data_IF_066623967463
#
_entry.id   IF_066623967463
#
_cell.length_a   1.000
_cell.length_b   1.000
_cell.length_c   1.000
_cell.angle_alpha   90.00
_cell.angle_beta   90.00
_cell.angle_gamma   90.00
#
_symmetry.space_group_name_H-M   'P 1'
#
loop_
_entity.id
_entity.type
_entity.pdbx_description
1 polymer ?
#
# COMPACT_ATOMS: atom_id res chain seq x y z
N UNK A 1 0.39 31.41 40.37
CA UNK A 1 -0.51 32.44 39.26
C UNK A 1 1.05 33.24 38.44
N UNK A 2 1.61 31.98 37.65
CA UNK A 2 2.21 32.14 36.70
C UNK A 2 2.32 31.33 35.46
N UNK A 3 0.87 30.73 35.19
CA UNK A 3 0.97 29.75 34.16
C UNK A 3 -0.19 30.21 33.32
N UNK A 4 -0.73 31.70 33.24
CA UNK A 4 -1.90 32.54 32.85
C UNK A 4 -1.48 33.32 31.83
N UNK A 5 -0.27 33.76 31.41
CA UNK A 5 0.78 34.53 30.75
C UNK A 5 1.06 34.02 29.67
N UNK A 6 1.54 33.15 29.44
CA UNK A 6 2.23 32.47 28.33
C UNK A 6 1.33 31.86 27.21
N UNK A 7 0.19 31.38 27.53
CA UNK A 7 -1.19 31.44 26.78
C UNK A 7 -1.82 32.47 25.51
N UNK A 8 -1.63 33.64 26.20
CA UNK A 8 -2.57 34.53 25.56
C UNK A 8 -0.92 35.43 24.05
N UNK A 9 0.30 35.17 24.44
CA UNK A 9 1.52 35.19 24.08
C UNK A 9 1.56 34.51 22.14
N UNK A 10 1.05 33.22 22.12
CA UNK A 10 1.01 32.13 21.40
C UNK A 10 -0.06 32.71 20.11
N UNK A 11 -1.56 33.49 20.75
CA UNK A 11 -2.65 33.29 20.28
C UNK A 11 -2.64 35.04 19.58
N UNK A 12 -1.74 35.80 20.19
CA UNK A 12 -1.52 37.20 19.07
C UNK A 12 -0.65 37.05 18.27
N UNK A 13 0.16 36.42 18.43
CA UNK A 13 1.29 35.91 17.24
C UNK A 13 0.40 35.02 15.67
N UNK A 14 -0.36 34.63 15.69
CA UNK A 14 -1.28 33.75 15.00
C UNK A 14 -2.38 34.75 14.07
N UNK A 15 -2.72 35.81 14.77
CA UNK A 15 -3.71 37.22 14.35
C UNK A 15 -2.88 38.56 13.63
N UNK A 16 -1.93 38.59 14.15
CA UNK A 16 -0.61 39.92 13.76
C UNK A 16 -0.03 39.11 12.02
N UNK A 17 0.62 38.43 11.73
CA UNK A 17 0.70 37.61 10.65
C UNK A 17 -0.68 38.36 9.44
N UNK A 18 -1.26 39.24 9.78
CA UNK A 18 -1.79 40.04 8.49
C UNK A 18 -0.51 39.82 7.33
N UNK A 19 -0.55 39.32 6.70
CA UNK A 19 -0.16 39.54 4.87
C UNK A 19 0.99 40.58 4.54
N UNK A 20 2.01 40.27 5.52
CA UNK A 20 3.43 40.60 4.80
C UNK A 20 3.44 40.19 4.34
N UNK A 21 3.07 40.65 2.47
CA UNK A 21 4.06 40.44 1.48
C UNK A 21 4.89 39.41 1.61
N UNK A 22 5.17 38.06 1.95
CA UNK A 22 5.86 37.50 0.87
C UNK A 22 6.31 37.80 0.23
N UNK A 23 7.60 38.51 -0.05
CA UNK A 23 8.28 39.30 -1.37
C UNK A 23 8.44 37.88 -1.74
N UNK A 24 7.66 36.72 -2.95
CA UNK A 24 8.06 36.51 -3.45
C UNK A 24 8.84 36.85 -3.98
N UNK A 25 9.81 36.32 -3.78
CA UNK A 25 11.10 36.82 -4.90
C UNK A 25 10.68 36.71 -6.55
N UNK A 26 11.28 37.14 -7.19
CA UNK A 26 11.04 36.54 -8.44
C UNK A 26 11.10 35.10 -9.12
N UNK A 27 12.19 34.77 -8.46
CA UNK A 27 12.03 33.30 -8.67
C UNK A 27 12.17 32.46 -7.22
N UNK A 28 11.51 31.86 -6.58
CA UNK A 28 11.39 31.15 -5.07
C UNK A 28 10.83 30.04 -5.65
N UNK A 29 11.42 28.65 -5.17
CA UNK A 29 11.03 27.31 -5.43
C UNK A 29 11.23 26.34 -4.33
N UNK A 30 10.04 26.51 -3.40
CA UNK A 30 9.97 25.87 -1.99
C UNK A 30 9.97 23.93 -1.75
N UNK A 31 10.97 23.32 -1.40
CA UNK A 31 11.31 21.97 -2.01
C UNK A 31 10.47 21.32 -0.45
N UNK A 32 10.31 20.00 -0.21
CA UNK A 32 9.28 19.07 0.50
C UNK A 32 9.69 17.77 0.25
N UNK A 33 9.88 16.71 0.78
CA UNK A 33 10.12 15.36 1.00
C UNK A 33 8.69 14.83 0.41
N UNK A 34 8.61 13.96 -0.80
CA UNK A 34 6.89 13.41 -1.58
C UNK A 34 7.24 12.31 -0.90
N UNK A 35 8.28 11.55 -0.47
CA UNK A 35 8.37 10.11 -0.04
C UNK A 35 9.63 9.56 0.36
N UNK A 36 9.32 8.67 1.31
CA UNK A 36 10.42 8.30 1.91
C UNK A 36 11.50 7.17 0.34
N UNK A 37 12.55 7.25 0.57
CA UNK A 37 13.71 7.10 -0.29
C UNK A 37 14.43 5.98 0.40
N UNK A 38 14.33 4.43 -0.55
CA UNK A 38 14.83 3.25 -0.15
C UNK A 38 16.19 3.13 -0.67
N UNK A 39 17.29 3.21 -0.05
CA UNK A 39 18.66 2.94 -0.40
C UNK A 39 19.14 1.51 -0.46
N UNK A 40 18.97 1.13 -1.76
CA UNK A 40 19.34 -0.44 -1.68
C UNK A 40 20.91 -0.27 -1.74
N UNK A 41 21.08 -1.24 -0.55
CA UNK A 41 22.62 -1.82 -0.52
C UNK A 41 23.51 -2.30 -1.61
N UNK A 42 22.89 -3.08 -2.46
CA UNK A 42 23.66 -3.51 -3.74
C UNK A 42 23.59 -2.81 -4.85
N UNK A 43 23.18 -1.19 -4.52
CA UNK A 43 22.89 -0.18 -6.20
C UNK A 43 24.28 0.59 -5.51
N UNK A 44 24.42 1.23 -6.74
CA UNK A 44 25.73 2.47 -6.51
C UNK A 44 24.63 3.52 -6.67
N UNK A 45 23.18 3.42 -6.67
CA UNK A 45 22.69 4.93 -6.72
C UNK A 45 21.21 4.80 -6.07
N UNK A 46 20.70 5.76 -5.87
CA UNK A 46 19.31 5.83 -5.36
C UNK A 46 18.40 7.10 -5.48
N UNK A 47 17.04 7.29 -5.92
CA UNK A 47 16.60 7.90 -5.85
C UNK A 47 15.95 8.86 -5.11
N UNK A 48 16.13 10.43 -4.86
CA UNK A 48 15.46 11.03 -4.00
C UNK A 48 13.77 11.98 -4.42
N UNK A 49 13.13 11.51 -4.18
CA UNK A 49 11.64 12.14 -4.45
C UNK A 49 11.27 13.48 -3.63
N UNK A 50 11.66 14.77 -4.63
CA UNK A 50 11.43 15.84 -3.86
C UNK A 50 10.25 16.91 -4.29
N UNK A 51 9.04 16.90 -3.47
CA UNK A 51 7.77 17.69 -4.16
C UNK A 51 8.29 19.25 -3.85
N UNK A 52 8.66 19.77 -5.48
CA UNK A 52 9.10 21.17 -5.48
C UNK A 52 7.54 22.37 -5.89
N UNK A 53 7.35 23.39 -5.10
CA UNK A 53 6.37 24.01 -5.01
C UNK A 53 7.18 25.72 -5.40
N UNK A 54 6.41 25.91 -6.82
CA UNK A 54 6.82 27.53 -6.84
C UNK A 54 5.78 28.84 -6.68
N UNK A 55 6.54 29.48 -5.74
CA UNK A 55 6.15 30.43 -5.01
C UNK A 55 6.15 31.80 -5.68
N UNK A 56 7.44 31.65 -6.59
CA UNK A 56 7.81 32.98 -7.11
C UNK A 56 6.76 33.32 -8.64
N UNK A 57 7.10 34.65 -8.58
CA UNK A 57 6.26 35.14 -9.85
C UNK A 57 6.45 34.84 -11.34
N UNK A 58 7.92 34.35 -11.18
CA UNK A 58 8.36 34.11 -12.34
C UNK A 58 8.23 32.43 -12.73
N UNK A 59 8.26 32.37 -14.12
CA UNK A 59 8.49 30.98 -14.44
C UNK A 59 9.64 30.05 -14.35
N UNK A 60 9.89 29.03 -13.70
CA UNK A 60 11.32 28.19 -13.76
C UNK A 60 11.48 27.34 -14.69
N UNK A 61 12.43 27.51 -15.02
CA UNK A 61 12.60 26.18 -16.61
C UNK A 61 13.92 24.89 -15.70
N UNK A 62 14.45 25.24 -15.04
CA UNK A 62 15.53 24.60 -14.34
C UNK A 62 15.66 25.32 -12.74
N UNK A 63 16.06 24.33 -11.89
CA UNK A 63 17.08 24.58 -10.60
C UNK A 63 18.06 24.01 -10.56
N UNK A 64 19.32 24.86 -10.03
CA UNK A 64 20.73 24.01 -9.43
C UNK A 64 20.39 23.44 -7.64
N UNK A 65 20.49 22.05 -7.49
CA UNK A 65 20.32 21.52 -5.71
C UNK A 65 21.77 20.90 -5.93
N UNK A 66 21.67 20.90 -4.42
CA UNK A 66 22.76 20.10 -3.72
C UNK A 66 21.95 19.10 -2.39
N UNK A 67 22.36 17.38 -2.73
CA UNK A 67 21.75 16.13 -1.83
C UNK A 67 23.67 16.25 -0.97
N UNK A 68 23.07 16.42 0.57
CA UNK A 68 23.79 16.42 1.19
C UNK A 68 23.89 15.65 2.16
N UNK A 69 24.96 15.05 3.12
CA UNK A 69 24.61 14.12 4.13
C UNK A 69 25.72 14.86 5.48
N UNK A 70 25.36 14.05 6.42
CA UNK A 70 26.10 14.28 7.49
C UNK A 70 27.36 14.29 7.94
N UNK A 71 28.02 13.50 6.85
CA UNK A 71 28.95 13.45 6.03
C UNK A 71 30.07 14.34 4.86
N UNK A 72 29.06 15.38 4.70
CA UNK A 72 29.43 16.25 3.35
C UNK A 72 28.26 15.65 2.00
N UNK A 73 28.75 16.91 1.06
CA UNK A 73 27.95 16.77 -0.02
C UNK A 73 27.91 15.58 -0.87
N UNK A 74 27.13 15.07 -0.98
CA UNK A 74 26.38 13.82 -1.94
C UNK A 74 26.48 13.49 -3.44
N UNK A 75 25.78 14.98 -3.60
CA UNK A 75 25.85 15.33 -5.14
C UNK A 75 25.57 16.93 -5.16
N UNK A 76 25.84 17.04 -6.17
CA UNK A 76 25.44 18.48 -6.97
C UNK A 76 24.86 18.39 -8.62
N UNK A 77 23.89 19.29 -8.56
CA UNK A 77 23.38 19.35 -10.44
C UNK A 77 22.44 20.05 -10.48
N UNK A 78 21.34 20.11 -11.58
CA UNK A 78 20.51 20.88 -12.16
C UNK A 78 19.60 19.93 -12.56
N UNK A 79 18.61 20.37 -12.19
CA UNK A 79 16.81 19.46 -12.35
C UNK A 79 16.49 20.46 -13.58
N UNK A 80 15.79 20.47 -14.65
CA UNK A 80 15.09 20.99 -15.81
C UNK A 80 13.98 20.18 -16.12
N UNK A 81 12.76 21.40 -16.00
CA UNK A 81 11.08 20.87 -16.03
C UNK A 81 11.48 20.22 -17.38
N UNK A 82 10.23 19.76 -17.60
CA UNK A 82 9.75 19.70 -19.24
C UNK A 82 9.00 20.06 -19.72
N UNK A 83 8.57 21.41 -18.83
CA UNK A 83 7.36 22.57 -19.30
C UNK A 83 7.49 23.27 -18.23
N UNK A 84 7.07 24.05 -18.81
CA UNK A 84 7.32 26.15 -17.91
C UNK A 84 6.42 25.82 -16.70
N UNK A 85 7.48 25.77 -15.79
CA UNK A 85 6.93 25.67 -14.09
C UNK A 85 6.46 26.85 -13.71
N UNK A 86 5.15 27.22 -13.83
CA UNK A 86 4.35 28.46 -13.27
C UNK A 86 4.33 28.57 -12.05
N UNK A 87 3.62 29.93 -11.25
CA UNK A 87 2.94 30.05 -10.21
C UNK A 87 2.18 29.27 -9.68
N UNK A 88 2.70 28.77 -8.31
CA UNK A 88 1.42 27.81 -7.71
C UNK A 88 1.68 26.20 -8.25
N UNK A 89 2.32 26.01 -9.46
CA UNK A 89 2.44 24.92 -10.12
C UNK A 89 3.31 24.06 -8.74
N UNK A 90 2.99 22.78 -8.78
CA UNK A 90 3.80 21.55 -7.84
C UNK A 90 4.15 20.33 -8.28
N UNK A 91 5.14 19.66 -8.70
CA UNK A 91 5.33 18.81 -9.51
C UNK A 91 6.65 17.80 -8.31
N UNK A 92 6.41 16.46 -8.65
CA UNK A 92 7.89 15.36 -7.85
C UNK A 92 8.45 15.28 -8.96
N UNK A 93 9.66 15.99 -8.13
CA UNK A 93 11.42 15.64 -9.07
C UNK A 93 11.80 14.36 -8.32
N UNK A 94 12.22 13.77 -9.69
CA UNK A 94 13.43 12.31 -9.27
C UNK A 94 14.63 12.88 -9.47
N UNK A 95 15.34 12.84 -8.10
CA UNK A 95 16.66 13.44 -7.88
C UNK A 95 17.61 11.29 -7.99
N UNK A 96 18.50 11.45 -8.95
CA UNK A 96 18.90 10.02 -8.67
C UNK A 96 20.49 10.67 -7.84
N UNK A 97 21.16 9.84 -7.10
CA UNK A 97 22.22 10.64 -6.42
C UNK A 97 22.55 9.11 -5.74
N UNK A 98 24.61 9.38 -6.37
CA UNK A 98 25.22 8.34 -5.97
C UNK A 98 24.95 7.73 -4.32
N UNK A 99 25.12 6.58 -4.07
CA UNK A 99 25.00 5.80 -2.76
C UNK A 99 26.75 5.02 -2.94
N UNK A 100 27.27 6.25 -1.95
CA UNK A 100 28.86 5.23 -1.59
C UNK A 100 28.35 4.29 -0.72
N UNK A 101 29.34 3.01 -0.17
CA UNK A 101 28.96 1.70 0.54
C UNK A 101 28.64 2.67 2.26
N UNK A 102 28.79 3.69 2.00
CA UNK A 102 28.10 4.26 3.42
C UNK A 102 27.44 3.61 4.08
N UNK A 103 27.47 2.74 5.19
CA UNK A 103 26.23 2.37 5.87
C UNK A 103 26.33 3.19 6.98
N UNK A 104 26.32 4.15 7.23
CA UNK A 104 26.86 5.30 8.58
C UNK A 104 26.40 6.87 7.90
N UNK A 105 25.35 6.88 7.21
CA UNK A 105 24.93 8.50 7.17
C UNK A 105 23.65 8.17 7.73
N UNK A 106 23.29 8.90 8.56
CA UNK A 106 22.18 9.66 9.43
C UNK A 106 20.79 10.46 8.86
N UNK A 107 21.78 11.36 8.38
CA UNK A 107 20.76 12.47 7.38
C UNK A 107 21.56 12.79 6.07
N UNK A 108 20.28 13.06 5.01
CA UNK A 108 20.19 14.12 4.26
C UNK A 108 19.16 14.98 3.76
N UNK A 109 19.60 15.84 3.26
CA UNK A 109 19.17 17.48 3.24
C UNK A 109 19.29 17.71 1.57
N UNK A 110 17.96 18.13 1.03
CA UNK A 110 18.14 18.50 -0.51
C UNK A 110 18.21 19.75 -0.21
N UNK A 111 18.95 20.72 -0.92
CA UNK A 111 18.61 22.26 -1.04
C UNK A 111 18.72 22.87 -2.77
N UNK A 112 17.91 23.68 -2.43
CA UNK A 112 17.80 24.33 -3.74
C UNK A 112 18.38 25.71 -3.70
N UNK A 113 19.42 26.13 -4.65
CA UNK A 113 19.80 27.26 -4.23
C UNK A 113 20.02 28.86 -5.24
N UNK A 114 19.67 28.11 -6.84
CA UNK A 114 19.84 29.19 -7.72
C UNK A 114 18.14 28.07 -8.51
N UNK A 115 17.57 29.31 -8.90
CA UNK A 115 16.66 28.80 -10.25
C UNK A 115 16.98 30.15 -11.25
N UNK A 116 16.82 28.96 -12.33
CA UNK A 116 17.14 29.84 -13.76
C UNK A 116 18.19 31.13 -13.77
N UNK A 117 19.58 29.93 -13.02
CA UNK A 117 20.60 30.61 -12.71
C UNK A 117 20.39 32.05 -11.51
N UNK A 118 19.89 32.21 -11.31
CA UNK A 118 19.26 33.30 -10.37
C UNK A 118 19.01 33.09 -9.04
N UNK A 119 19.07 33.53 -7.58
CA UNK A 119 19.29 33.28 -6.69
C UNK A 119 17.72 32.84 -6.07
N UNK A 120 17.54 31.92 -5.54
CA UNK A 120 16.18 31.19 -5.02
C UNK A 120 15.95 31.88 -3.53
N UNK A 121 14.61 32.78 -4.28
CA UNK A 121 13.78 33.87 -2.96
C UNK A 121 13.41 32.85 -1.81
N UNK A 122 13.30 31.52 -1.99
CA UNK A 122 12.49 30.92 -1.15
C UNK A 122 12.56 30.85 0.42
N UNK A 123 11.57 31.23 1.39
CA UNK A 123 12.44 31.03 2.97
C UNK A 123 12.56 30.31 3.41
N UNK A 124 12.24 28.74 2.99
CA UNK A 124 12.95 27.36 2.98
C UNK A 124 13.30 26.97 1.69
N UNK A 125 14.35 27.28 1.33
CA UNK A 125 14.97 26.60 0.25
C UNK A 125 15.87 24.64 0.49
N UNK A 126 14.91 24.22 1.34
CA UNK A 126 15.67 22.73 1.22
C UNK A 126 14.75 22.08 2.35
N UNK A 127 14.95 20.82 2.39
CA UNK A 127 14.07 20.14 3.14
C UNK A 127 14.86 18.47 3.53
N UNK A 128 14.56 17.76 5.02
CA UNK A 128 15.48 16.63 4.84
C UNK A 128 14.57 15.47 4.12
N UNK A 129 15.56 14.49 3.43
CA UNK A 129 15.43 13.70 2.34
C UNK A 129 15.07 12.52 3.74
N UNK A 130 13.94 11.81 3.77
CA UNK A 130 13.61 10.51 5.10
C UNK A 130 14.01 9.19 3.83
N UNK A 131 14.94 8.93 4.59
CA UNK A 131 15.53 7.49 3.65
C UNK A 131 15.27 6.23 4.97
N UNK A 132 15.60 5.15 4.32
CA UNK A 132 16.00 3.50 4.80
C UNK A 132 16.44 3.31 4.09
N UNK A 133 17.58 2.15 4.23
CA UNK A 133 18.93 1.44 4.31
C UNK A 133 18.25 0.09 3.74
N UNK A 134 17.76 -0.64 2.53
CA UNK A 134 17.40 -1.78 2.70
C UNK A 134 18.32 -2.76 1.61
N UNK A 135 17.89 -4.22 1.89
CA UNK A 135 19.00 -5.20 1.20
C UNK A 135 18.23 -5.24 -0.24
N UNK A 136 17.22 -5.41 -0.15
CA UNK A 136 15.72 -4.50 -1.87
C UNK A 136 14.86 -4.29 -1.61
N UNK A 137 13.93 -3.73 -2.35
CA UNK A 137 12.55 -3.12 -1.88
C UNK A 137 11.65 -4.49 -1.71
N UNK A 138 10.95 -3.87 -0.49
CA UNK A 138 9.71 -4.51 -0.69
C UNK A 138 8.83 -4.65 -1.40
N UNK A 139 7.56 -5.65 -1.97
CA UNK A 139 6.04 -5.56 -2.36
C UNK A 139 5.68 -4.84 -1.59
N UNK A 140 4.94 -4.27 -1.82
CA UNK A 140 3.80 -3.33 -0.99
C UNK A 140 2.61 -3.63 -1.65
N UNK A 141 1.30 -3.91 -0.80
CA UNK A 141 -0.10 -4.03 -1.52
C UNK A 141 -0.52 -3.36 -0.32
N UNK A 142 -1.89 -2.87 -1.18
CA UNK A 142 -2.65 -1.95 -0.71
C UNK A 142 -3.91 -2.64 -0.07
N UNK A 143 -4.26 -2.37 1.19
CA UNK A 143 -5.58 -3.03 1.76
C UNK A 143 -6.57 -1.71 1.67
N UNK A 144 -7.77 -2.30 1.08
CA UNK A 144 -9.07 -1.31 0.91
C UNK A 144 -9.98 -2.09 1.54
N UNK A 145 -10.33 -1.24 3.26
CA UNK A 145 -11.84 -1.94 3.67
C UNK A 145 -12.80 -1.34 3.10
N UNK A 146 -13.73 -1.33 2.76
CA UNK A 146 -15.33 -0.56 2.78
C UNK A 146 -15.94 -1.28 3.44
N UNK A 147 -16.26 -0.25 4.54
CA UNK A 147 -17.06 -0.36 5.65
C UNK A 147 -18.48 0.07 4.94
N UNK A 148 -19.05 -0.97 4.91
CA UNK A 148 -20.54 -0.99 4.16
C UNK A 148 -21.99 -1.32 4.60
N UNK A 149 -23.16 -1.59 3.74
CA UNK A 149 -24.36 -2.27 3.74
C UNK A 149 -25.43 -2.32 3.11
N UNK A 150 -25.99 -3.60 2.70
CA UNK A 150 -27.04 -3.43 1.75
C UNK A 150 -27.94 -2.45 1.83
N UNK A 151 -28.51 -1.78 3.08
CA UNK A 151 -29.24 -1.19 3.43
C UNK A 151 -28.93 0.30 3.20
N UNK A 152 -27.70 1.00 2.72
CA UNK A 152 -26.97 2.38 3.29
C UNK A 152 -27.04 2.57 1.16
N UNK A 153 -27.81 3.70 1.05
CA UNK A 153 -28.01 3.80 -0.51
C UNK A 153 -26.77 4.67 -0.79
N UNK A 154 -25.51 5.41 -0.17
CA UNK A 154 -24.23 5.69 -0.66
C UNK A 154 -23.27 5.14 -0.70
N UNK A 155 -23.69 3.31 -0.35
CA UNK A 155 -22.81 2.49 -0.35
C UNK A 155 -22.25 1.86 -1.69
N UNK A 156 -22.97 2.14 -2.65
CA UNK A 156 -22.84 1.89 -3.92
C UNK A 156 -21.56 2.42 -4.80
N UNK A 157 -21.56 4.19 -4.27
CA UNK A 157 -19.73 4.23 -4.51
C UNK A 157 -18.82 4.04 -4.19
N UNK A 158 -19.29 3.03 -2.59
CA UNK A 158 -18.18 2.32 -2.19
C UNK A 158 -17.59 1.31 -3.02
N UNK A 159 -18.59 0.73 -3.14
CA UNK A 159 -18.84 -0.57 -4.52
C UNK A 159 -18.11 -0.37 -5.84
N UNK A 160 -18.73 0.65 -6.28
CA UNK A 160 -17.98 1.14 -7.46
C UNK A 160 -16.43 1.03 -7.47
N UNK A 161 -15.75 2.00 -6.46
CA UNK A 161 -14.71 2.59 -6.17
C UNK A 161 -13.52 0.90 -5.73
N UNK A 162 -14.31 0.46 -5.38
CA UNK A 162 -13.97 -1.80 -4.76
C UNK A 162 -13.72 -2.01 -6.23
N UNK A 163 -14.58 -2.21 -6.85
CA UNK A 163 -14.65 -2.74 -7.73
C UNK A 163 -13.87 -2.20 -9.26
N UNK A 164 -13.48 -1.06 -9.25
CA UNK A 164 -12.89 -0.39 -10.38
C UNK A 164 -11.25 -0.64 -9.85
N UNK A 165 -10.99 -0.39 -8.37
CA UNK A 165 -9.34 -0.97 -8.22
C UNK A 165 -8.86 -2.13 -8.08
N UNK A 166 -9.90 -3.47 -8.15
CA UNK A 166 -9.60 -4.72 -8.37
C UNK A 166 -9.34 -4.86 -9.74
N UNK A 167 -10.40 -3.86 -10.83
CA UNK A 167 -9.71 -4.02 -12.42
C UNK A 167 -8.96 -3.16 -12.63
N UNK A 168 -8.43 -2.42 -12.09
CA UNK A 168 -7.28 -1.92 -12.92
C UNK A 168 -5.70 -1.90 -11.67
N UNK A 169 -5.94 -2.69 -10.36
CA UNK A 169 -4.85 -2.91 -9.88
C UNK A 169 -4.79 -4.03 -9.29
N UNK A 170 -5.19 -5.17 -9.96
CA UNK A 170 -4.90 -6.42 -9.56
C UNK A 170 -4.31 -7.27 -8.64
N UNK A 171 -3.18 -7.26 -9.08
CA UNK A 171 -1.76 -6.99 -8.02
C UNK A 171 -1.63 -6.47 -6.99
N UNK A 172 -1.85 -5.54 -6.93
CA UNK A 172 -1.64 -4.64 -5.68
C UNK A 172 -2.44 -4.33 -4.97
N UNK A 173 -4.12 -4.12 -5.47
CA UNK A 173 -5.17 -4.02 -4.40
C UNK A 173 -5.44 -5.36 -3.60
N UNK A 174 -6.45 -5.07 -2.25
CA UNK A 174 -6.87 -5.94 -1.37
C UNK A 174 -8.01 -5.38 -1.01
N UNK A 175 -8.72 -5.80 -1.24
CA UNK A 175 -10.09 -5.55 -1.08
C UNK A 175 -10.41 -5.95 0.08
N UNK A 176 -11.47 -5.68 1.08
CA UNK A 176 -12.46 -6.40 1.85
C UNK A 176 -13.56 -5.52 2.57
N UNK A 177 -14.76 -5.94 1.93
CA UNK A 177 -16.20 -5.47 2.29
C UNK A 177 -16.75 -5.93 3.56
N UNK A 178 -16.63 -4.90 4.71
CA UNK A 178 -17.39 -5.24 6.06
C UNK A 178 -18.51 -4.83 6.31
N UNK A 179 -19.40 -5.42 5.97
CA UNK A 179 -21.14 -5.48 5.93
C UNK A 179 -21.17 -4.81 8.04
N UNK A 180 -22.15 -4.02 7.52
CA UNK A 180 -22.36 -3.45 9.56
C UNK A 180 -24.25 -3.82 8.77
N UNK A 181 -24.60 -4.49 9.68
CA UNK A 181 -26.45 -4.72 10.29
C UNK A 181 -27.40 -5.57 9.22
N UNK A 182 -26.50 -6.47 8.25
CA UNK A 182 -27.20 -7.17 7.27
C UNK A 182 -26.51 -8.37 7.15
N UNK A 183 -27.33 -9.15 6.09
CA UNK A 183 -26.69 -10.95 5.95
C UNK A 183 -25.37 -11.10 5.90
N UNK A 184 -24.56 -10.53 5.38
CA UNK A 184 -23.13 -10.61 5.34
C UNK A 184 -22.34 -10.05 6.54
N UNK A 185 -22.84 -9.58 6.99
CA UNK A 185 -22.33 -8.92 8.41
C UNK A 185 -20.89 -10.40 8.78
N UNK A 186 -20.32 -9.71 10.15
CA UNK A 186 -19.43 -10.96 10.35
C UNK A 186 -19.02 -10.23 12.17
N UNK A 187 -19.92 -10.61 13.07
CA UNK A 187 -19.16 -10.45 14.92
C UNK A 187 -17.69 -9.81 14.92
N UNK A 188 -16.83 -10.58 13.84
CA UNK A 188 -15.29 -9.79 13.92
C UNK A 188 -15.26 -9.32 13.60
N UNK A 189 -15.84 -7.77 12.71
CA UNK A 189 -15.43 -6.98 12.01
C UNK A 189 -16.28 -6.00 13.58
N UNK A 190 -16.93 -6.11 14.32
CA UNK A 190 -18.07 -5.26 15.20
C UNK A 190 -17.05 -3.92 15.42
N UNK A 191 -15.83 -3.81 16.40
CA UNK A 191 -15.53 -3.23 16.69
C UNK A 191 -14.95 -2.22 15.94
N UNK A 192 -13.96 -2.82 14.70
CA UNK A 192 -13.97 -1.61 13.71
C UNK A 192 -14.88 -0.86 12.85
N UNK A 193 -15.80 -1.97 12.45
CA UNK A 193 -17.28 -1.15 12.36
C UNK A 193 -17.44 0.34 13.57
N UNK A 194 -17.94 -0.01 14.69
CA UNK A 194 -18.28 0.99 15.46
C UNK A 194 -16.68 2.19 15.58
N UNK A 195 -15.84 2.07 14.86
CA UNK A 195 -14.51 2.73 15.37
C UNK A 195 -14.85 3.57 13.88
N UNK A 196 -15.16 3.10 12.96
CA UNK A 196 -15.25 3.77 11.74
C UNK A 196 -16.28 3.90 11.30
N UNK A 197 -17.08 5.00 12.14
CA UNK A 197 -18.66 5.08 11.96
C UNK A 197 -19.08 6.25 10.36
N UNK A 198 -20.14 5.76 10.04
CA UNK A 198 -21.26 6.12 8.83
C UNK A 198 -20.61 5.74 7.48
N UNK A 199 -21.81 4.67 7.10
CA UNK A 199 -21.61 4.08 5.43
C UNK A 199 -21.63 4.48 4.65
N UNK A 200 -21.37 4.66 3.34
CA UNK A 200 -19.93 3.91 3.15
C UNK A 200 -18.90 4.69 3.71
N UNK A 201 -18.18 4.01 4.57
CA UNK A 201 -16.64 4.04 4.97
C UNK A 201 -15.41 3.27 4.28
N UNK A 202 -14.88 4.00 3.69
CA UNK A 202 -13.99 3.34 2.36
C UNK A 202 -12.41 3.85 3.04
N UNK A 203 -11.44 2.96 3.74
CA UNK A 203 -10.66 2.76 4.10
C UNK A 203 -9.49 2.32 3.46
N UNK A 204 -8.31 2.88 2.73
CA UNK A 204 -7.12 2.43 2.22
C UNK A 204 -6.23 2.28 3.48
N UNK A 205 -5.32 0.98 3.77
CA UNK A 205 -4.03 1.20 4.94
C UNK A 205 -4.52 1.69 6.34
N UNK A 206 -5.49 1.89 6.71
CA UNK A 206 -6.24 2.47 8.06
C UNK A 206 -5.95 4.19 7.98
N UNK A 207 -5.36 4.39 6.53
CA UNK A 207 -4.97 6.00 6.53
C UNK A 207 -5.70 6.87 6.23
N UNK A 208 -6.24 6.83 4.76
CA UNK A 208 -6.00 7.58 3.63
C UNK A 208 -7.98 7.35 3.38
N UNK A 209 -8.59 7.76 3.84
CA UNK A 209 -10.34 7.74 3.29
C UNK A 209 -10.38 8.09 2.27
N UNK A 210 -11.10 7.72 1.85
CA UNK A 210 -12.11 7.49 0.30
C UNK A 210 -12.84 7.95 -0.14
N UNK A 211 -13.12 9.13 -0.91
CA UNK A 211 -14.50 9.91 -0.48
C UNK A 211 -14.75 10.41 -2.29
N UNK A 212 -14.36 10.05 -3.08
CA UNK A 212 -14.66 10.13 -4.45
C UNK A 212 -15.12 9.10 -5.20
N UNK A 213 -15.17 8.78 -6.35
CA UNK A 213 -15.32 7.60 -7.39
C UNK A 213 -14.81 6.44 -7.77
N UNK A 214 -13.21 7.10 -8.27
CA UNK A 214 -11.73 6.22 -8.76
C UNK A 214 -10.81 6.74 -7.81
N UNK A 215 -9.87 5.79 -7.89
CA UNK A 215 -8.75 6.55 -6.41
C UNK A 215 -7.86 5.63 -7.06
N UNK A 216 -7.29 5.55 -8.32
CA UNK A 216 -6.33 5.38 -9.02
C UNK A 216 -4.96 5.14 -8.62
N UNK A 217 -5.10 6.96 -8.45
CA UNK A 217 -3.81 7.72 -7.91
C UNK A 217 -3.24 7.54 -6.27
N UNK A 218 -4.16 7.39 -5.87
CA UNK A 218 -4.31 6.90 -4.32
C UNK A 218 -3.60 5.81 -3.76
N UNK A 219 -4.08 4.83 -4.56
CA UNK A 219 -3.49 3.60 -4.47
C UNK A 219 -2.02 3.64 -5.00
N UNK A 220 -1.74 3.78 -6.31
CA UNK A 220 -0.34 4.29 -6.10
C UNK A 220 0.07 5.20 -5.68
N UNK A 221 -0.07 6.20 -5.25
CA UNK A 221 0.57 7.08 -4.41
C UNK A 221 1.11 5.54 -2.73
N UNK A 222 -0.26 5.32 -2.37
CA UNK A 222 -0.25 4.80 -1.15
C UNK A 222 0.84 3.45 -1.20
N UNK A 223 0.95 2.64 -2.39
CA UNK A 223 1.88 0.89 -2.89
C UNK A 223 3.70 2.19 -3.16
N UNK A 224 3.22 2.73 -3.80
CA UNK A 224 5.04 3.98 -4.10
C UNK A 224 5.47 4.58 -2.95
N UNK A 225 4.83 4.37 -1.97
CA UNK A 225 5.41 4.77 -0.36
C UNK A 225 6.34 4.13 0.15
N UNK A 226 6.43 3.06 -0.87
CA UNK A 226 6.93 1.46 -0.18
C UNK A 226 6.54 1.13 1.15
N UNK A 227 7.59 -0.37 1.48
CA UNK A 227 7.30 -0.94 2.93
C UNK A 227 8.95 -1.12 3.11
N UNK A 228 9.15 -1.24 4.45
CA UNK A 228 10.29 -2.12 5.09
C UNK A 228 10.63 -3.28 4.78
N UNK A 229 9.30 -4.25 4.92
CA UNK A 229 9.15 -5.68 4.76
C UNK A 229 8.12 -5.96 3.64
N UNK A 230 8.44 -7.26 3.27
CA UNK A 230 7.68 -8.03 2.70
C UNK A 230 6.61 -9.07 3.17
N UNK A 231 5.65 -9.15 3.26
CA UNK A 231 4.28 -9.96 3.83
C UNK A 231 3.88 -11.25 2.39
N UNK A 232 4.02 -12.99 2.81
CA UNK A 232 3.60 -13.38 1.92
C UNK A 232 2.57 -14.33 3.34
N UNK A 233 1.84 -14.83 2.14
CA UNK A 233 0.74 -15.96 2.91
C UNK A 233 0.26 -17.39 1.85
N UNK A 234 0.13 -18.29 1.86
CA UNK A 234 -0.08 -19.29 1.42
C UNK A 234 -1.46 -19.87 2.72
N UNK A 235 -2.65 -20.77 2.30
CA UNK A 235 -3.62 -21.02 2.79
C UNK A 235 -4.05 -22.38 2.08
N UNK A 236 -3.67 -23.44 2.59
CA UNK A 236 -4.77 -25.20 2.37
C UNK A 236 -5.88 -25.75 3.32
N UNK A 237 -6.80 -26.03 2.65
CA UNK A 237 -7.61 -26.78 2.72
C UNK A 237 -7.54 -27.93 3.40
N UNK A 238 -8.15 -28.67 4.57
CA UNK A 238 -8.33 -29.50 4.79
C UNK A 238 -8.81 -30.62 3.45
N UNK A 239 -9.03 -31.84 3.67
CA UNK A 239 -9.77 -33.00 2.69
C UNK A 239 -11.50 -32.59 3.00
N UNK A 240 -12.14 -32.59 4.16
CA UNK A 240 -12.83 -32.06 4.24
C UNK A 240 -13.59 -30.64 3.89
N UNK A 241 -12.72 -29.78 3.86
CA UNK A 241 -13.25 -28.71 3.52
C UNK A 241 -13.53 -27.60 4.65
N UNK A 242 -13.14 -28.18 5.63
CA UNK A 242 -13.67 -27.52 6.86
C UNK A 242 -12.80 -26.96 8.18
N UNK A 243 -11.41 -26.83 7.16
CA UNK A 243 -10.19 -26.14 8.11
C UNK A 243 -9.50 -25.42 6.85
N UNK A 244 -9.07 -24.54 7.05
CA UNK A 244 -8.18 -23.78 6.12
C UNK A 244 -6.60 -23.51 6.90
N UNK A 245 -5.91 -24.08 6.43
CA UNK A 245 -4.45 -23.81 7.89
C UNK A 245 -3.69 -23.00 6.81
N UNK A 246 -3.46 -21.87 7.29
CA UNK A 246 -2.80 -20.52 6.70
C UNK A 246 -1.36 -20.78 7.94
N UNK A 247 -0.39 -20.58 6.40
CA UNK A 247 0.95 -20.24 7.04
C UNK A 247 1.61 -18.68 6.44
N UNK A 248 1.65 -18.06 7.08
CA UNK A 248 2.28 -16.48 6.44
C UNK A 248 3.84 -15.99 7.21
N UNK A 249 4.54 -15.35 5.86
CA UNK A 249 5.99 -15.07 6.45
C UNK A 249 6.15 -13.72 6.37
N UNK A 250 6.51 -12.98 7.52
CA UNK A 250 7.37 -11.67 7.32
C UNK A 250 8.11 -11.57 6.84
N UNK A 251 9.02 -10.81 6.41
CA UNK A 251 10.41 -10.36 5.93
C UNK A 251 11.26 -9.40 5.78
N UNK A 252 11.54 -8.50 6.92
CA UNK A 252 12.17 -7.12 6.79
C UNK A 252 13.30 -7.15 5.85
N UNK A 253 13.52 -6.00 5.33
CA UNK A 253 14.54 -5.20 4.56
C UNK A 253 15.58 -4.61 5.21
N UNK A 254 15.38 -4.50 6.14
CA UNK A 254 16.07 -3.67 7.39
C UNK A 254 16.97 -4.48 7.97
N UNK A 255 17.33 -3.82 8.81
CA UNK A 255 18.25 -4.18 10.24
C UNK A 255 17.07 -3.55 11.14
N UNK A 256 16.57 -4.10 12.50
CA UNK A 256 16.01 -2.85 13.37
C UNK A 256 16.21 -3.33 14.71
N UNK A 257 16.27 -2.52 15.75
CA UNK A 257 16.68 -3.43 17.43
C UNK A 257 14.98 -3.09 17.47
N UNK A 258 13.96 -2.07 17.12
CA UNK A 258 12.62 -2.14 17.88
C UNK A 258 11.74 -1.98 16.64
N UNK A 259 10.38 -2.09 17.37
CA UNK A 259 9.29 -2.15 16.03
C UNK A 259 8.22 -2.78 16.37
N UNK A 260 6.86 -2.49 16.60
CA UNK A 260 5.31 -2.87 17.20
C UNK A 260 4.85 -3.17 15.96
N UNK A 261 4.91 -4.44 15.91
CA UNK A 261 4.17 -5.02 14.98
C UNK A 261 3.56 -6.12 15.15
N UNK A 262 2.25 -6.09 14.51
CA UNK A 262 1.22 -7.33 14.65
C UNK A 262 0.42 -7.67 13.47
N UNK A 263 -0.07 -9.50 13.72
CA UNK A 263 -0.93 -9.76 12.40
C UNK A 263 -2.60 -10.31 12.63
N UNK A 264 -3.11 -9.40 11.44
CA UNK A 264 -4.42 -9.86 11.25
C UNK A 264 -4.94 -10.87 10.24
N UNK A 265 -5.44 -11.55 10.36
CA UNK A 265 -6.09 -12.54 9.00
C UNK A 265 -7.70 -12.31 8.78
N UNK A 266 -7.93 -12.24 6.93
CA UNK A 266 -9.55 -12.29 7.19
C UNK A 266 -9.66 -13.20 6.11
N UNK A 267 -10.50 -13.89 6.44
CA UNK A 267 -11.15 -14.77 5.07
C UNK A 267 -12.23 -14.16 4.52
N UNK A 268 -12.14 -13.83 2.83
CA UNK A 268 -13.05 -13.36 2.39
C UNK A 268 -14.03 -14.22 0.61
N UNK A 269 -14.67 -13.93 0.79
CA UNK A 269 -15.34 -14.00 -0.14
C UNK A 269 -16.13 -13.51 -1.33
N UNK A 270 -15.45 -13.92 -2.78
CA UNK A 270 -16.22 -12.98 -3.95
C UNK A 270 -17.32 -13.69 -4.31
N UNK A 271 -18.06 -12.77 -5.44
CA UNK A 271 -19.07 -13.40 -5.73
C UNK A 271 -20.43 -13.32 -5.20
N UNK A 272 -20.77 -13.47 -4.10
CA UNK A 272 -21.74 -13.39 -3.38
C UNK A 272 -23.33 -13.14 -3.74
N UNK A 273 -23.95 -13.71 -3.86
CA UNK A 273 -25.56 -13.36 -4.72
C UNK A 273 -26.17 -14.04 -3.94
N UNK A 274 -27.72 -13.00 -3.88
CA UNK A 274 -29.00 -13.21 -3.64
C UNK A 274 -30.08 -12.86 -4.49
N UNK A 275 -31.05 -13.50 -5.07
CA UNK A 275 -32.65 -12.57 -5.75
C UNK A 275 -32.65 -11.53 -4.69
N UNK A 276 -32.84 -11.88 -3.16
CA UNK A 276 -33.60 -11.22 -2.13
C UNK A 276 -33.02 -10.17 -1.74
N UNK A 277 -31.51 -10.38 -1.65
CA UNK A 277 -30.65 -8.98 -1.21
C UNK A 277 -30.74 -7.82 -1.84
N UNK A 278 -31.41 -6.88 -1.57
CA UNK A 278 -31.32 -5.58 -2.21
C UNK A 278 -30.21 -4.45 -2.19
N UNK A 279 -29.55 -3.95 -3.10
CA UNK A 279 -28.64 -2.86 -2.39
C UNK A 279 -28.88 -1.51 -2.55
N UNK A 280 -29.54 -0.39 -1.57
CA UNK A 280 -29.93 0.30 -1.95
C UNK A 280 -29.11 1.39 -2.56
N UNK A 281 -29.53 2.27 -3.49
CA UNK A 281 -28.79 3.02 -4.47
C UNK A 281 -29.44 4.36 -4.60
N UNK A 282 -28.15 5.94 -4.01
CA UNK A 282 -28.36 6.82 -4.31
C UNK A 282 -28.87 7.53 -5.75
N UNK A 283 -27.72 6.76 -6.56
CA UNK A 283 -27.49 7.26 -7.76
C UNK A 283 -28.06 6.80 -8.88
N UNK A 284 -29.07 6.00 -8.70
CA UNK A 284 -29.69 6.02 -9.62
C UNK A 284 -30.34 7.25 -10.52
N UNK A 285 -30.54 7.34 -11.67
CA UNK A 285 -30.82 8.56 -12.62
C UNK A 285 -29.64 9.51 -12.48
N UNK A 286 -28.70 9.74 -11.95
CA UNK A 286 -27.47 10.42 -11.53
C UNK A 286 -26.56 11.02 -12.64
N UNK A 287 -27.33 11.26 -14.33
CA UNK A 287 -26.78 11.46 -15.13
C UNK A 287 -25.37 12.04 -15.66
N UNK A 288 -25.48 13.07 -14.39
CA UNK A 288 -24.32 14.33 -14.46
C UNK A 288 -22.91 13.58 -13.99
N UNK A 289 -22.85 12.41 -13.33
CA UNK A 289 -21.68 11.83 -12.95
C UNK A 289 -21.87 10.04 -13.65
N UNK A 290 -22.22 10.23 -14.80
CA UNK A 290 -22.16 9.27 -16.05
C UNK A 290 -20.95 9.88 -16.33
N UNK A 291 -19.90 8.49 -17.21
CA UNK A 291 -18.65 8.44 -17.61
C UNK A 291 -17.66 8.65 -16.66
N UNK A 292 -17.75 8.74 -15.29
CA UNK A 292 -16.78 8.73 -14.37
C UNK A 292 -15.65 7.69 -14.35
N UNK A 293 -16.81 6.39 -14.50
CA UNK A 293 -16.36 5.30 -14.68
C UNK A 293 -17.16 3.92 -14.81
N UNK A 294 -16.98 2.62 -15.27
CA UNK A 294 -17.83 1.47 -16.03
C UNK A 294 -18.16 1.39 -14.19
N UNK A 295 -18.43 1.25 -13.43
CA UNK A 295 -18.51 0.58 -12.32
C UNK A 295 -19.62 2.13 -11.70
N UNK A 296 -19.43 2.91 -11.71
CA UNK A 296 -20.11 3.76 -11.17
C UNK A 296 -21.47 3.76 -12.30
N UNK A 297 -21.62 3.79 -13.33
CA UNK A 297 -22.46 3.67 -14.52
C UNK A 297 -22.94 2.54 -14.03
N UNK A 298 -22.99 1.46 -14.17
CA UNK A 298 -23.83 0.53 -13.63
C UNK A 298 -24.82 0.68 -12.49
N UNK A 299 -24.19 1.59 -11.17
CA UNK A 299 -25.04 2.39 -10.74
C UNK A 299 -26.21 3.26 -10.70
N UNK A 300 -25.89 3.91 -11.75
CA UNK A 300 -26.60 5.23 -12.30
C UNK A 300 -27.61 4.63 -13.06
N UNK A 301 -27.55 3.43 -14.00
CA UNK A 301 -28.00 3.00 -14.72
C UNK A 301 -29.14 2.09 -14.23
N UNK A 302 -28.74 1.77 -12.95
CA UNK A 302 -29.92 0.80 -11.90
C UNK A 302 -30.70 1.30 -11.30
N UNK A 303 -32.12 0.52 -10.81
CA UNK A 303 -33.32 0.91 -9.99
C UNK A 303 -32.58 1.69 -8.84
N UNK A 304 -33.24 2.57 -7.72
CA UNK A 304 -32.88 2.72 -6.55
C UNK A 304 -32.76 2.05 -5.76
N UNK A 305 -33.21 0.65 -5.52
CA UNK A 305 -32.49 -0.52 -4.97
C UNK A 305 -32.23 -1.57 -6.51
N UNK A 306 -30.78 -2.55 -6.02
CA UNK A 306 -30.16 -3.13 -7.13
C UNK A 306 -30.25 -4.69 -6.73
N UNK A 307 -31.30 -5.17 -7.03
CA UNK A 307 -31.29 -6.71 -6.57
C UNK A 307 -30.26 -7.71 -7.45
N UNK A 308 -29.99 -9.05 -6.98
CA UNK A 308 -29.50 -9.73 -8.05
C UNK A 308 -27.47 -9.13 -8.43
N UNK A 309 -27.12 -8.36 -7.43
CA UNK A 309 -25.68 -7.96 -7.35
C UNK A 309 -24.82 -8.84 -6.91
N UNK A 310 -23.76 -9.14 -7.52
CA UNK A 310 -22.75 -9.63 -6.68
C UNK A 310 -21.55 -9.00 -5.83
N UNK A 311 -21.53 -9.19 -4.66
CA UNK A 311 -20.96 -8.92 -3.46
C UNK A 311 -19.28 -9.66 -3.51
N UNK A 312 -18.66 -8.51 -3.91
CA UNK A 312 -16.73 -9.11 -3.82
C UNK A 312 -16.33 -8.98 -2.33
N UNK A 313 -15.33 -9.51 -1.95
CA UNK A 313 -14.08 -9.31 -0.76
C UNK A 313 -15.17 -9.72 0.07
N UNK A 314 -16.49 -9.67 0.57
CA UNK A 314 -17.12 -10.15 1.51
C UNK A 314 -16.35 -10.41 3.00
N UNK A 315 -15.75 -10.01 3.90
CA UNK A 315 -15.26 -10.34 4.81
C UNK A 315 -16.71 -11.47 5.77
N UNK A 316 -15.88 -13.44 5.34
CA UNK A 316 -16.33 -14.23 6.03
C UNK A 316 -16.44 -13.91 7.88
N UNK A 317 -14.89 -13.89 8.13
CA UNK A 317 -14.50 -14.37 9.48
C UNK A 317 -12.84 -13.78 9.74
N UNK A 318 -12.53 -13.04 10.39
CA UNK A 318 -11.56 -13.03 10.94
C UNK A 318 -10.75 -12.60 12.32
N UNK A 319 -9.00 -12.73 12.22
CA UNK A 319 -8.55 -13.08 14.03
C UNK A 319 -8.00 -11.86 13.43
N UNK A 320 -7.95 -11.44 14.82
CA UNK A 320 -7.43 -10.36 15.80
C UNK A 320 -7.35 -8.63 14.49
N UNK A 321 -8.60 -8.19 13.87
CA UNK A 321 -8.32 -7.63 13.19
C UNK A 321 -8.61 -6.42 13.80
N UNK A 322 -8.85 -6.33 15.05
CA UNK A 322 -9.25 -4.76 15.64
C UNK A 322 -7.61 -3.75 15.86
N UNK A 323 -6.95 -4.98 16.91
CA UNK A 323 -5.74 -4.23 17.66
C UNK A 323 -4.34 -5.30 16.47
N UNK A 324 -4.38 -6.55 15.90
CA UNK A 324 -3.53 -6.97 15.67
C UNK A 324 -3.33 -8.68 16.85
N UNK A 325 -2.79 -9.67 16.38
CA UNK A 325 -2.12 -10.44 16.85
C UNK A 325 -0.46 -9.90 16.98
N UNK A 326 -0.27 -9.56 18.60
CA UNK A 326 0.87 -9.16 18.99
C UNK A 326 1.92 -10.12 19.46
N UNK A 327 3.22 -9.75 19.61
CA UNK A 327 4.08 -10.97 20.24
C UNK A 327 4.86 -12.37 19.05
N UNK A 328 4.10 -11.95 17.96
CA UNK A 328 4.90 -12.57 16.70
C UNK A 328 5.72 -12.22 15.91
N UNK A 329 5.36 -10.85 15.35
CA UNK A 329 6.02 -9.90 14.83
C UNK A 329 7.09 -9.49 15.67
N UNK A 330 8.21 -9.85 16.24
CA UNK A 330 9.13 -9.24 17.44
C UNK A 330 10.14 -8.74 16.92
N UNK A 331 11.15 -7.81 17.48
CA UNK A 331 12.21 -6.97 17.32
C UNK A 331 12.88 -7.82 17.90
N UNK A 332 14.22 -7.18 17.87
CA UNK A 332 14.87 -7.17 16.26
C UNK A 332 15.08 -7.54 15.31
N UNK A 333 14.60 -6.89 14.06
CA UNK A 333 14.46 -8.08 12.79
C UNK A 333 15.98 -7.76 12.29
N UNK A 334 16.20 -8.87 11.59
CA UNK A 334 17.54 -8.84 10.53
C UNK A 334 17.26 -8.76 9.40
N UNK A 335 17.68 -8.18 8.67
CA UNK A 335 17.17 -8.30 7.19
C UNK A 335 17.17 -9.42 5.80
N UNK A 336 16.26 -9.82 5.56
CA UNK A 336 16.29 -11.02 4.94
C UNK A 336 15.95 -12.01 5.93
N UNK A 337 15.86 -12.38 7.26
CA UNK A 337 15.68 -13.25 8.21
C UNK A 337 13.86 -13.11 8.21
N UNK A 338 13.07 -14.28 7.51
CA UNK A 338 12.11 -14.41 7.71
C UNK A 338 11.45 -14.85 9.15
N UNK A 339 10.43 -14.56 9.40
CA UNK A 339 9.55 -14.76 10.94
C UNK A 339 8.29 -15.51 10.10
N UNK A 340 8.18 -16.42 10.40
CA UNK A 340 6.70 -17.45 10.37
C UNK A 340 6.14 -17.88 11.49
N UNK A 341 4.56 -17.44 10.30
CA UNK A 341 3.64 -17.76 11.86
C UNK A 341 2.62 -18.62 11.15
N UNK A 342 2.02 -19.26 12.12
CA UNK A 342 0.83 -20.48 11.42
C UNK A 342 -0.19 -20.41 12.40
N UNK A 343 -1.43 -20.32 11.28
CA UNK A 343 -2.82 -20.12 12.09
C UNK A 343 -4.12 -20.92 11.12
N UNK A 344 -5.07 -21.12 11.62
CA UNK A 344 -6.18 -21.70 10.76
C UNK A 344 -7.54 -20.58 10.45
N UNK A 345 -8.63 -21.07 9.95
CA UNK A 345 -9.62 -21.33 10.42
C UNK A 345 -10.52 -22.20 10.47
N UNK A 346 -10.78 -22.14 11.18
CA UNK A 346 -11.28 -23.60 11.75
C UNK A 346 -12.90 -24.04 11.74
N UNK A 347 -13.52 -25.07 11.33
CA UNK A 347 -15.20 -25.23 11.62
C UNK A 347 -15.28 -24.75 10.72
N UNK A 348 -15.54 -24.39 9.43
CA UNK A 348 -15.83 -23.43 8.36
C UNK A 348 -17.17 -23.82 7.92
N UNK A 349 -18.06 -24.58 7.79
CA UNK A 349 -19.26 -25.16 8.03
C UNK A 349 -20.04 -24.31 9.03
N UNK A 350 -19.88 -23.45 9.94
CA UNK A 350 -20.31 -22.23 11.04
C UNK A 350 -20.05 -21.19 10.73
N UNK A 351 -19.67 -20.96 9.19
CA UNK A 351 -20.09 -19.88 8.37
C UNK A 351 -21.33 -19.62 7.57
N UNK A 352 -22.32 -20.18 8.08
CA UNK A 352 -23.63 -20.76 7.02
C UNK A 352 -23.87 -19.59 5.60
N UNK A 353 -23.20 -18.46 6.10
CA UNK A 353 -23.35 -17.07 4.66
C UNK A 353 -22.18 -17.60 3.57
N UNK A 354 -21.69 -18.48 3.89
CA UNK A 354 -20.85 -18.77 3.07
C UNK A 354 -21.39 -19.43 1.65
N UNK A 355 -21.31 -19.08 0.74
CA UNK A 355 -22.36 -19.65 -0.78
C UNK A 355 -21.12 -20.21 -1.45
N UNK A 356 -19.86 -20.13 -1.70
CA UNK A 356 -19.16 -21.18 -2.87
C UNK A 356 -17.79 -20.72 -2.32
N UNK A 357 -17.12 -22.21 -1.62
CA UNK A 357 -15.91 -22.70 -0.84
C UNK A 357 -14.71 -22.16 -1.73
N UNK A 358 -14.81 -22.38 -3.25
CA UNK A 358 -13.49 -22.42 -3.88
C UNK A 358 -13.67 -20.48 -4.25
N UNK A 359 -14.31 -19.79 -4.12
CA UNK A 359 -14.58 -18.14 -3.87
C UNK A 359 -13.60 -18.28 -2.96
N UNK A 360 -12.72 -18.42 -1.99
CA UNK A 360 -12.70 -17.66 -0.63
C UNK A 360 -10.86 -17.27 -0.61
N UNK A 361 -10.71 -16.37 -0.36
CA UNK A 361 -9.51 -15.95 -0.01
C UNK A 361 -9.09 -15.71 1.40
N UNK A 362 -7.50 -15.86 1.64
CA UNK A 362 -7.39 -15.62 2.76
C UNK A 362 -6.02 -14.07 2.49
N UNK A 363 -6.61 -13.14 3.82
CA UNK A 363 -5.41 -12.03 3.30
C UNK A 363 -5.16 -12.10 5.12
N UNK A 364 -3.53 -11.64 4.91
CA UNK A 364 -2.53 -11.23 6.01
C UNK A 364 -2.57 -9.45 6.27
N UNK A 365 -2.50 -9.02 6.97
CA UNK A 365 -2.43 -7.39 7.20
C UNK A 365 -1.48 -7.37 8.61
N UNK A 366 -0.56 -6.70 8.24
CA UNK A 366 0.47 -6.32 9.19
C UNK A 366 0.19 -4.81 9.35
N UNK A 367 -0.06 -5.01 10.91
CA UNK A 367 -0.41 -4.13 11.59
C UNK A 367 0.49 -3.08 12.32
N UNK A 368 0.85 -1.89 12.19
CA UNK A 368 1.69 -0.90 12.81
C UNK A 368 0.99 -0.71 14.39
N UNK A 369 0.99 -0.78 15.53
CA UNK A 369 0.30 -1.20 16.70
C UNK A 369 0.70 0.35 17.28
N UNK A 370 1.59 1.24 16.85
CA UNK A 370 1.68 2.35 17.32
C UNK A 370 0.80 3.34 17.16
N UNK A 371 0.29 2.77 15.98
CA UNK A 371 -1.32 3.89 15.12
C UNK A 371 -1.75 3.37 14.46
N UNK A 372 -2.03 1.62 14.63
CA UNK A 372 -2.80 1.47 14.08
C UNK A 372 -3.02 1.15 12.02
N UNK A 373 -2.17 1.81 11.69
CA UNK A 373 -1.97 1.19 10.07
C UNK A 373 -1.47 0.15 9.83
N UNK A 374 -1.64 -0.24 8.41
CA UNK A 374 -1.98 -1.19 7.49
C UNK A 374 -0.12 -1.04 7.12
N UNK A 375 0.53 -1.83 7.44
CA UNK A 375 2.16 -0.99 6.90
C UNK A 375 2.54 -2.42 5.55
N UNK A 376 1.81 -3.21 5.21
CA UNK A 376 1.74 -3.94 4.34
C UNK A 376 1.02 -5.15 4.58
N UNK A 377 0.43 -5.94 3.05
CA UNK A 377 -0.55 -7.26 3.11
C UNK A 377 -0.29 -8.08 2.50
N UNK A 378 -0.90 -9.23 2.25
CA UNK A 378 -0.94 -10.30 1.14
C UNK A 378 -2.29 -10.94 1.10
N UNK A 379 -2.38 -11.59 0.11
CA UNK A 379 -3.93 -12.04 -0.20
C UNK A 379 -3.50 -13.49 -1.14
N UNK A 380 -4.13 -14.66 -0.67
CA UNK A 380 -4.27 -15.85 -1.26
C UNK A 380 -5.31 -16.33 -1.70
N UNK A 381 -5.09 -17.48 -2.98
CA UNK A 381 -6.38 -18.22 -2.85
C UNK A 381 -5.78 -19.48 -1.89
N UNK A 382 -6.87 -20.24 -1.50
CA UNK A 382 -6.86 -21.35 -0.37
C UNK A 382 -6.91 -22.51 -1.67
N UNK A 383 -5.79 -23.25 -1.39
CA UNK A 383 -5.33 -24.43 -2.57
C UNK A 383 -6.28 -25.67 -1.64
N UNK A 384 -6.37 -26.88 -2.79
CA UNK A 384 -7.17 -27.75 -2.42
C UNK A 384 -5.89 -28.81 -1.32
N UNK A 385 -6.76 -29.77 -0.66
CA UNK A 385 -5.46 -30.73 0.41
C UNK A 385 -4.64 -31.23 -0.37
N UNK A 386 -3.12 -31.76 0.33
CA UNK A 386 -2.34 -32.12 -0.54
C UNK A 386 -1.98 -31.45 -1.46
N UNK A 387 -1.88 -30.47 -1.56
CA UNK A 387 -0.89 -29.72 -2.78
C UNK A 387 0.70 -29.39 -1.76
N UNK A 388 1.23 -30.37 -1.91
CA UNK A 388 2.53 -30.13 -1.06
C UNK A 388 3.42 -28.64 -2.25
N UNK A 389 2.87 -28.13 -2.69
CA UNK A 389 3.66 -27.02 -3.68
C UNK A 389 3.24 -25.77 -3.29
N UNK A 390 4.47 -24.98 -3.09
CA UNK A 390 4.34 -23.01 -2.77
C UNK A 390 4.24 -22.81 -4.82
N UNK A 391 2.70 -22.98 -4.42
CA UNK A 391 2.28 -22.08 -5.93
C UNK A 391 2.47 -20.75 -5.80
N UNK A 392 3.73 -20.31 -5.99
CA UNK A 392 3.31 -18.46 -6.10
C UNK A 392 2.83 -18.56 -7.44
N UNK A 393 1.43 -17.39 -6.97
CA UNK A 393 0.36 -17.27 -7.87
C UNK A 393 1.15 -17.17 -9.24
N UNK A 394 0.20 -17.54 -9.91
CA UNK A 394 0.48 -18.00 -11.55
C UNK A 394 0.05 -16.25 -12.18
N UNK A 395 0.94 -15.53 -12.85
CA UNK A 395 1.06 -14.38 -13.44
C UNK A 395 1.00 -15.52 -14.75
N UNK A 396 0.27 -14.97 -15.40
CA UNK A 396 0.04 -15.36 -17.00
C UNK A 396 1.37 -14.96 -17.37
N UNK A 397 1.49 -15.88 -18.51
CA UNK A 397 2.85 -16.02 -19.42
C UNK A 397 2.70 -15.63 -20.57
N UNK A 398 3.62 -14.36 -20.19
CA UNK A 398 4.87 -13.97 -21.56
C UNK A 398 6.00 -13.68 -20.84
N UNK A 399 7.00 -14.42 -22.09
CA UNK A 399 8.42 -14.74 -21.24
C UNK A 399 9.26 -15.14 -20.05
N UNK A 400 8.64 -16.08 -19.52
CA UNK A 400 9.31 -17.14 -18.36
C UNK A 400 10.35 -17.69 -19.29
N UNK A 401 11.76 -17.04 -18.48
CA UNK A 401 12.47 -17.91 -18.94
C UNK A 401 13.65 -17.95 -17.52
N UNK A 402 14.50 -19.24 -17.84
CA UNK A 402 15.30 -19.74 -16.51
C UNK A 402 16.67 -19.01 -16.21
N UNK A 403 16.66 -17.99 -15.38
CA UNK A 403 17.79 -17.32 -15.17
C UNK A 403 18.92 -18.11 -14.22
N UNK A 404 18.60 -19.68 -13.37
CA UNK A 404 19.24 -20.27 -12.87
C UNK A 404 19.06 -21.69 -12.72
N UNK A 405 19.89 -22.57 -12.49
CA UNK A 405 19.59 -24.18 -12.12
C UNK A 405 20.40 -25.11 -11.26
N UNK A 406 19.91 -25.59 -10.11
CA UNK A 406 20.44 -26.33 -9.52
C UNK A 406 20.22 -27.58 -9.18
N UNK A 407 21.75 -28.07 -8.66
CA UNK A 407 20.91 -29.82 -8.17
C UNK A 407 20.15 -29.57 -6.89
N UNK A 408 19.38 -30.67 -6.64
CA UNK A 408 19.17 -31.26 -5.53
C UNK A 408 19.69 -30.59 -3.80
N UNK A 409 21.15 -31.02 -4.41
CA UNK A 409 22.48 -30.82 -3.24
C UNK A 409 22.45 -29.15 -2.94
N UNK A 410 21.82 -28.05 -4.01
CA UNK A 410 22.26 -26.59 -4.06
C UNK A 410 23.25 -26.04 -4.99
N UNK A 411 24.09 -26.89 -5.72
CA UNK A 411 25.19 -27.29 -7.16
C UNK A 411 24.39 -25.97 -7.98
N UNK A 412 25.33 -24.97 -8.37
CA UNK A 412 24.74 -24.62 -9.96
C UNK A 412 25.68 -25.31 -10.74
N UNK A 413 24.26 -25.47 -12.25
CA UNK A 413 24.29 -26.23 -13.19
C UNK A 413 23.67 -25.04 -14.07
N UNK A 414 24.95 -25.56 -15.77
CA UNK A 414 24.45 -24.38 -16.30
C UNK A 414 23.54 -25.13 -17.50
N UNK A 415 23.33 -26.17 -17.82
CA UNK A 415 22.43 -27.22 -18.27
C UNK A 415 21.42 -28.29 -17.62
N UNK A 416 20.08 -28.59 -17.72
CA UNK A 416 19.83 -30.09 -17.58
C UNK A 416 20.62 -31.31 -16.88
N UNK A 417 20.32 -31.61 -15.71
CA UNK A 417 21.24 -32.66 -15.51
C UNK A 417 20.17 -34.06 -14.97
N UNK A 418 20.56 -35.49 -15.15
CA UNK A 418 19.58 -36.34 -14.81
C UNK A 418 19.45 -36.12 -12.93
N UNK A 419 18.13 -36.44 -12.97
CA UNK A 419 17.61 -36.32 -11.49
C UNK A 419 16.92 -35.10 -11.12
N UNK A 420 16.81 -34.85 -9.32
CA UNK A 420 16.14 -32.92 -9.61
C UNK A 420 16.24 -32.11 -9.99
N UNK A 421 16.58 -31.51 -10.36
CA UNK A 421 16.93 -29.91 -10.72
C UNK A 421 16.13 -28.95 -10.04
N UNK A 422 16.63 -27.78 -9.33
CA UNK A 422 15.96 -26.41 -8.83
C UNK A 422 15.92 -25.64 -10.02
N UNK A 423 14.85 -25.23 -10.59
CA UNK A 423 14.88 -24.13 -11.79
C UNK A 423 14.57 -22.13 -11.16
N UNK A 424 15.33 -21.47 -11.50
CA UNK A 424 14.57 -20.19 -11.25
C UNK A 424 14.15 -19.74 -12.70
N UNK A 425 13.34 -19.18 -12.11
CA UNK A 425 12.60 -18.30 -13.76
C UNK A 425 12.90 -16.62 -13.13
N UNK A 426 13.07 -16.20 -14.51
CA UNK A 426 13.28 -14.37 -14.46
C UNK A 426 11.92 -13.73 -13.69
N UNK A 427 10.36 -14.34 -13.63
CA UNK A 427 9.49 -13.69 -12.84
C UNK A 427 9.60 -14.23 -11.55
N UNK A 428 10.84 -14.31 -10.94
CA UNK A 428 11.37 -14.78 -9.41
C UNK A 428 10.81 -16.08 -9.05
N UNK A 429 9.75 -17.05 -9.77
CA UNK A 429 9.48 -18.14 -9.29
C UNK A 429 10.56 -19.26 -9.34
N UNK A 430 10.40 -19.95 -8.74
CA UNK A 430 10.74 -21.33 -8.32
C UNK A 430 10.52 -22.65 -8.70
N UNK A 431 10.68 -23.97 -9.26
CA UNK A 431 10.06 -24.95 -9.70
C UNK A 431 11.24 -26.01 -9.70
N UNK A 432 10.58 -26.93 -9.69
CA UNK A 432 11.38 -28.62 -9.49
C UNK A 432 11.02 -29.12 -10.85
N UNK A 433 12.01 -29.60 -11.67
CA UNK A 433 12.20 -30.49 -12.67
C UNK A 433 12.76 -31.10 -12.22
N UNK A 434 12.16 -32.45 -12.99
CA UNK A 434 12.80 -33.67 -12.84
C UNK A 434 13.22 -34.56 -14.37
N UNK A 435 14.52 -34.28 -14.55
CA UNK A 435 15.42 -35.16 -15.78
C UNK A 435 15.50 -35.78 -15.85
N UNK A 436 14.90 -36.95 -16.84
CA UNK A 436 15.17 -38.44 -16.77
C UNK A 436 16.66 -38.95 -17.08
#
# INVERSE_FOLDING_TARGET
MKQFVLSAFILVLSTFFNINECWAGDYSLAPAAAKKTYIIRSLSTAKAFISVTNYGRNTANSFEYTITSDKGTVVEGTYTFKEAFRKSDTSTCEIEFPVNKTTDITSLTFSIDKVNNERNGASIGYCNIPFTIVSKLATRKVVVEDFTGMWCPYCTRGIAAMENLQNNYPETFIGIAAHDGDVLSTPDYAYVLATYQRRPYVLMNRTTKLTYFVHGSDLEAERDAGADMDIDVSAVWDEEKNKISITSTTTFRIDASEGNYALAYVLTEDGMTNPRWGQNNAFSGEMSLKGISKELDFFINSPSVVYFMKNNHVAIAAKNITNGLEGIVTAPFVADKPIVHETSFDNIAQYRKIQNKDNLSVCVLLIDTSNGKIVNANKCKIQPANTTGIESTTIDNKEKHVVARYTANGEFISAPVKGINIVKYSDGTTQKEVVQ
#
